data_IF_394383442576
#
_entry.id   IF_394383442576
#
_cell.length_a   1.000
_cell.length_b   1.000
_cell.length_c   1.000
_cell.angle_alpha   90.00
_cell.angle_beta   90.00
_cell.angle_gamma   90.00
#
_symmetry.space_group_name_H-M   'P 1'
#
loop_
_entity.id
_entity.type
_entity.pdbx_description
1 polymer ?
#
# COMPACT_ATOMS: atom_id res chain seq x y z
N UNK A 1 -33.25 -15.06 16.93
CA UNK A 1 -31.93 -15.46 16.23
C UNK A 1 -32.40 -16.13 14.69
N UNK A 2 -32.12 -15.47 13.86
CA UNK A 2 -32.51 -16.19 12.13
C UNK A 2 -31.02 -16.44 12.29
N UNK A 3 -30.85 -17.96 11.38
CA UNK A 3 -29.40 -18.42 11.31
C UNK A 3 -29.32 -17.64 10.20
N UNK A 4 -27.81 -17.35 9.76
CA UNK A 4 -27.66 -16.66 8.82
C UNK A 4 -26.25 -17.02 7.95
N UNK A 5 -25.61 -18.15 8.43
CA UNK A 5 -24.83 -19.22 7.67
C UNK A 5 -25.42 -19.93 6.96
N UNK A 6 -25.20 -20.13 5.78
CA UNK A 6 -25.81 -20.53 4.44
C UNK A 6 -24.75 -21.73 3.68
N UNK A 7 -23.49 -21.57 5.10
CA UNK A 7 -22.50 -22.74 4.51
C UNK A 7 -22.89 -24.36 5.36
N UNK A 8 -23.28 -24.86 4.60
CA UNK A 8 -23.39 -26.39 4.91
C UNK A 8 -22.27 -26.64 4.40
N UNK A 9 -21.50 -27.58 5.76
CA UNK A 9 -20.16 -28.58 5.83
C UNK A 9 -20.70 -29.62 4.65
N UNK A 10 -19.23 -29.66 3.98
CA UNK A 10 -19.13 -30.70 3.23
C UNK A 10 -19.10 -32.22 3.20
N UNK A 11 -19.22 -32.50 4.66
CA UNK A 11 -19.57 -33.78 5.43
C UNK A 11 -20.34 -33.64 6.43
N UNK A 12 -21.45 -34.26 6.80
CA UNK A 12 -22.42 -34.62 7.24
C UNK A 12 -21.98 -34.69 8.83
N UNK A 13 -20.88 -35.61 9.24
CA UNK A 13 -20.01 -35.74 10.37
C UNK A 13 -19.21 -34.90 10.94
N UNK A 14 -19.05 -33.66 10.31
CA UNK A 14 -18.92 -32.25 11.01
C UNK A 14 -19.52 -31.65 12.25
N UNK A 15 -20.93 -32.13 11.57
CA UNK A 15 -21.97 -31.39 12.70
C UNK A 15 -21.89 -32.11 14.06
N UNK A 16 -20.80 -32.85 14.53
CA UNK A 16 -20.57 -33.38 15.93
C UNK A 16 -19.23 -33.07 15.78
N UNK A 17 -18.43 -32.47 15.47
CA UNK A 17 -16.69 -32.14 15.86
C UNK A 17 -16.88 -31.25 16.53
N UNK A 18 -16.29 -30.85 17.58
CA UNK A 18 -15.82 -29.85 18.86
C UNK A 18 -15.10 -28.47 17.43
N UNK A 19 -14.33 -28.77 16.96
CA UNK A 19 -13.36 -27.80 16.25
C UNK A 19 -14.42 -27.08 15.54
N UNK A 20 -15.37 -28.19 14.62
CA UNK A 20 -16.57 -27.20 13.65
C UNK A 20 -17.45 -26.66 14.53
N UNK A 21 -17.70 -26.84 15.83
CA UNK A 21 -18.76 -26.25 16.51
C UNK A 21 -18.40 -24.94 17.20
N UNK A 22 -17.23 -24.63 17.24
CA UNK A 22 -16.46 -24.04 17.87
C UNK A 22 -16.01 -22.69 16.59
N UNK A 23 -16.14 -23.60 15.52
CA UNK A 23 -15.88 -22.27 13.87
C UNK A 23 -17.48 -21.52 13.76
N UNK A 24 -18.05 -22.60 14.28
CA UNK A 24 -19.64 -22.15 14.50
C UNK A 24 -19.88 -21.09 15.13
N UNK A 25 -19.69 -21.21 16.53
CA UNK A 25 -19.55 -19.72 18.21
C UNK A 25 -18.83 -18.92 17.41
N UNK A 26 -17.46 -18.99 17.10
CA UNK A 26 -16.53 -17.89 16.45
C UNK A 26 -17.44 -17.18 15.27
N UNK A 27 -17.81 -17.37 14.22
CA UNK A 27 -18.99 -16.97 13.06
C UNK A 27 -19.91 -16.02 13.55
N UNK A 28 -20.65 -16.60 14.58
CA UNK A 28 -21.70 -16.37 15.39
C UNK A 28 -21.93 -14.97 16.10
N UNK A 29 -20.10 -14.99 16.78
CA UNK A 29 -20.17 -13.39 17.98
C UNK A 29 -19.75 -12.46 17.13
N UNK A 30 -20.78 -11.36 17.67
CA UNK A 30 -20.67 -10.02 16.92
C UNK A 30 -19.60 -9.54 16.05
N UNK A 31 -18.11 -10.16 16.82
CA UNK A 31 -17.28 -9.79 15.96
C UNK A 31 -16.92 -10.14 14.47
N UNK A 32 -17.35 -11.40 14.18
CA UNK A 32 -17.82 -12.18 12.99
C UNK A 32 -18.92 -11.99 12.35
N UNK A 33 -19.97 -11.89 12.96
CA UNK A 33 -21.51 -11.53 11.81
C UNK A 33 -21.20 -10.70 11.21
N UNK A 34 -20.93 -9.47 11.33
CA UNK A 34 -21.11 -8.19 10.42
C UNK A 34 -19.97 -8.25 9.14
N UNK A 35 -19.23 -9.64 9.18
CA UNK A 35 -18.45 -9.45 7.83
C UNK A 35 -19.23 -11.04 7.14
N UNK A 36 -19.78 -11.20 5.95
CA UNK A 36 -19.76 -11.72 5.06
C UNK A 36 -18.70 -13.24 4.94
N UNK A 37 -17.71 -12.79 4.04
CA UNK A 37 -16.51 -12.80 3.84
C UNK A 37 -15.68 -13.40 4.79
N UNK A 38 -15.44 -12.79 6.40
CA UNK A 38 -14.90 -13.54 7.66
C UNK A 38 -15.22 -15.08 7.75
N UNK A 39 -16.81 -14.50 7.78
CA UNK A 39 -17.42 -16.09 7.88
C UNK A 39 -17.64 -17.14 6.77
N UNK A 40 -17.20 -16.91 5.70
CA UNK A 40 -17.22 -17.83 4.52
C UNK A 40 -15.87 -17.88 4.70
N UNK A 41 -14.66 -16.95 4.93
CA UNK A 41 -13.37 -17.68 4.72
C UNK A 41 -12.95 -18.72 6.12
N UNK A 42 -13.40 -18.20 7.15
CA UNK A 42 -13.14 -19.22 8.19
C UNK A 42 -13.80 -20.86 7.93
N UNK A 43 -15.01 -20.60 7.36
CA UNK A 43 -16.07 -21.68 7.85
C UNK A 43 -15.50 -22.59 6.31
N UNK A 44 -15.24 -21.78 5.24
CA UNK A 44 -14.23 -22.93 4.50
C UNK A 44 -13.20 -23.47 4.69
N UNK A 45 -12.21 -22.89 5.22
CA UNK A 45 -11.02 -23.71 5.61
C UNK A 45 -11.01 -24.97 6.67
N UNK A 46 -12.54 -23.99 7.75
CA UNK A 46 -11.90 -25.55 8.51
C UNK A 46 -13.08 -26.79 7.85
N UNK A 47 -13.53 -26.25 6.96
CA UNK A 47 -14.29 -27.29 6.48
C UNK A 47 -13.69 -28.21 5.37
N UNK A 48 -12.72 -28.00 4.86
CA UNK A 48 -11.29 -28.82 4.59
C UNK A 48 -10.45 -29.25 5.07
N UNK A 49 -10.22 -28.29 6.22
CA UNK A 49 -9.14 -28.69 7.40
C UNK A 49 -9.76 -30.13 7.77
N UNK A 50 -10.74 -30.22 8.48
CA UNK A 50 -11.92 -31.11 8.95
C UNK A 50 -11.97 -32.44 8.19
N UNK A 51 -12.42 -32.54 6.95
CA UNK A 51 -12.47 -33.62 6.26
C UNK A 51 -11.09 -33.91 5.32
N UNK A 52 -10.16 -33.47 6.15
CA UNK A 52 -9.11 -33.66 5.33
C UNK A 52 -7.95 -33.50 4.17
N UNK A 53 -8.92 -32.22 3.55
CA UNK A 53 -8.43 -32.03 2.59
C UNK A 53 -8.16 -30.41 2.48
N UNK A 54 -6.74 -30.39 3.41
CA UNK A 54 -5.74 -29.77 3.79
C UNK A 54 -5.04 -28.77 2.13
N UNK A 55 -5.11 -29.59 1.41
CA UNK A 55 -4.52 -29.35 0.26
C UNK A 55 -5.29 -28.49 -0.93
N UNK A 56 -6.39 -28.38 -0.78
CA UNK A 56 -7.18 -27.93 -1.04
C UNK A 56 -7.23 -25.61 -0.59
N UNK A 57 -7.22 -25.97 0.60
CA UNK A 57 -6.85 -24.94 1.05
C UNK A 57 -5.72 -23.64 0.54
N UNK A 58 -5.98 -23.16 -1.04
CA UNK A 58 -4.88 -22.62 -1.50
C UNK A 58 -5.52 -20.85 -1.70
N UNK A 59 -4.57 -20.25 -1.97
CA UNK A 59 -5.28 -18.80 -2.07
C UNK A 59 -6.08 -18.32 -3.47
N UNK A 60 -5.77 -19.49 -4.22
CA UNK A 60 -7.00 -19.15 -5.84
C UNK A 60 -8.30 -19.99 -4.92
N UNK A 61 -8.05 -20.97 -4.37
CA UNK A 61 -9.34 -22.25 -4.27
C UNK A 61 -10.23 -21.19 -3.21
N UNK A 62 -9.99 -20.44 -1.94
CA UNK A 62 -10.28 -19.37 -1.02
C UNK A 62 -11.16 -18.31 -1.99
N UNK A 63 -10.30 -18.00 -2.85
CA UNK A 63 -10.63 -16.37 -3.42
C UNK A 63 -12.02 -17.16 -4.23
N UNK A 64 -11.79 -18.12 -5.19
CA UNK A 64 -13.83 -18.44 -5.28
C UNK A 64 -14.40 -19.57 -4.78
N UNK A 65 -14.15 -20.19 -4.08
CA UNK A 65 -15.02 -20.73 -2.95
C UNK A 65 -15.56 -20.10 -2.13
N UNK A 66 -14.67 -19.22 -0.70
CA UNK A 66 -15.40 -18.39 0.01
C UNK A 66 -15.30 -16.83 -0.50
N UNK A 67 -15.31 -16.62 -1.46
CA UNK A 67 -15.02 -14.96 -1.71
C UNK A 67 -15.92 -15.13 -2.80
N UNK A 68 -16.22 -15.80 -3.94
CA UNK A 68 -17.01 -15.76 -4.74
C UNK A 68 -16.58 -15.21 -6.13
N UNK A 69 -15.04 -14.83 -6.30
CA UNK A 69 -14.33 -14.53 -7.33
C UNK A 69 -14.55 -15.57 -8.60
N UNK A 70 -14.30 -15.28 -9.54
CA UNK A 70 -14.42 -15.88 -11.40
C UNK A 70 -13.03 -16.77 -11.39
N UNK A 71 -13.77 -17.54 -12.04
CA UNK A 71 -12.41 -18.93 -12.50
C UNK A 71 -11.21 -18.10 -13.06
N UNK A 72 -11.16 -17.35 -13.42
CA UNK A 72 -10.24 -16.89 -14.33
C UNK A 72 -9.18 -15.54 -13.11
N UNK A 73 -9.82 -15.86 -11.38
CA UNK A 73 -9.36 -14.91 -10.54
C UNK A 73 -7.92 -15.64 -10.53
N UNK A 74 -6.99 -14.45 -10.29
CA UNK A 74 -5.50 -14.28 -10.22
C UNK A 74 -5.14 -13.48 -8.84
N UNK A 75 -4.68 -14.48 -8.00
CA UNK A 75 -3.93 -13.94 -6.48
C UNK A 75 -3.29 -12.90 -6.75
N UNK A 76 -1.81 -12.89 -7.75
CA UNK A 76 -1.00 -12.32 -8.00
C UNK A 76 -1.54 -10.17 -8.21
N UNK A 77 -3.06 -10.32 -9.19
CA UNK A 77 -3.13 -9.14 -9.17
C UNK A 77 -4.21 -8.71 -8.10
N UNK A 78 -4.87 -9.74 -7.41
CA UNK A 78 -6.06 -9.64 -6.63
C UNK A 78 -5.82 -9.73 -4.99
N UNK A 79 -5.57 -9.36 -4.11
CA UNK A 79 -4.78 -9.45 -2.58
C UNK A 79 -5.89 -10.28 -2.04
N UNK A 80 -7.61 -9.91 -2.00
CA UNK A 80 -8.35 -9.89 -1.22
C UNK A 80 -8.02 -11.28 -0.30
N UNK A 81 -7.81 -12.36 -0.44
CA UNK A 81 -7.65 -13.82 0.30
C UNK A 81 -6.05 -13.19 1.45
N UNK A 82 -5.46 -12.35 0.71
CA UNK A 82 -4.52 -11.97 1.84
C UNK A 82 -4.57 -11.25 3.07
N UNK A 83 -5.41 -10.14 2.78
CA UNK A 83 -6.21 -8.94 3.54
C UNK A 83 -7.03 -9.52 4.08
N UNK A 84 -8.18 -10.65 4.34
CA UNK A 84 -9.24 -11.11 4.70
C UNK A 84 -8.55 -11.91 5.68
N UNK A 85 -7.20 -12.84 5.53
CA UNK A 85 -6.71 -13.98 6.43
C UNK A 85 -5.57 -12.43 7.51
N UNK A 86 -5.07 -11.97 6.85
CA UNK A 86 -4.67 -10.54 8.04
C UNK A 86 -5.76 -10.07 8.80
N UNK A 87 -7.02 -9.98 8.64
CA UNK A 87 -7.90 -9.44 9.16
C UNK A 87 -8.52 -10.92 10.36
N UNK A 88 -8.58 -12.08 9.44
CA UNK A 88 -9.14 -13.15 10.53
C UNK A 88 -8.20 -13.51 11.12
N UNK A 89 -7.51 -13.46 11.28
CA UNK A 89 -6.24 -13.86 12.06
C UNK A 89 -6.09 -12.99 13.58
N UNK A 90 -6.37 -11.65 13.25
CA UNK A 90 -6.73 -10.55 14.50
C UNK A 90 -8.10 -10.64 14.86
N UNK A 91 -8.87 -10.76 14.26
CA UNK A 91 -10.15 -11.24 14.98
C UNK A 91 -10.09 -12.65 15.76
N UNK A 92 -9.13 -13.36 15.22
CA UNK A 92 -9.56 -14.48 16.43
C UNK A 92 -8.67 -14.87 17.18
N UNK A 93 -7.27 -13.74 16.96
CA UNK A 93 -6.38 -13.22 18.83
C UNK A 93 -7.57 -12.62 19.45
N UNK A 94 -8.28 -11.68 18.98
CA UNK A 94 -9.04 -10.36 20.21
C UNK A 94 -10.21 -11.82 20.56
N UNK A 95 -10.66 -12.65 19.62
CA UNK A 95 -11.61 -13.31 20.34
C UNK A 95 -11.51 -14.73 21.45
N UNK A 96 -10.06 -14.46 21.56
CA UNK A 96 -9.63 -15.76 22.35
C UNK A 96 -8.43 -14.90 23.39
N UNK A 97 -8.43 -14.32 23.38
CA UNK A 97 -7.97 -12.64 24.44
C UNK A 97 -9.43 -12.20 25.24
N UNK A 98 -10.35 -12.22 24.91
CA UNK A 98 -11.93 -11.64 25.30
C UNK A 98 -12.94 -12.77 25.56
N UNK A 99 -13.95 -13.06 24.64
CA UNK A 99 -14.94 -13.53 24.71
C UNK A 99 -14.69 -15.00 24.48
N UNK A 100 -13.42 -15.49 24.03
CA UNK A 100 -13.12 -16.99 23.65
C UNK A 100 -12.06 -17.25 24.61
N UNK A 101 -11.83 -16.86 26.15
CA UNK A 101 -10.81 -16.86 26.94
C UNK A 101 -10.33 -18.38 27.52
N UNK A 102 -11.79 -19.25 28.02
CA UNK A 102 -12.06 -20.29 28.13
C UNK A 102 -12.07 -21.58 27.25
N UNK A 103 -12.30 -20.84 25.90
CA UNK A 103 -12.91 -22.21 24.65
C UNK A 103 -11.66 -23.53 24.83
N UNK A 104 -12.24 -24.58 24.99
CA UNK A 104 -10.85 -25.77 25.58
C UNK A 104 -10.24 -26.11 23.84
N UNK A 105 -10.56 -25.43 22.91
CA UNK A 105 -9.51 -25.59 21.89
C UNK A 105 -9.63 -24.09 20.93
N UNK A 106 -8.20 -23.96 20.79
CA UNK A 106 -7.98 -22.90 20.40
C UNK A 106 -7.87 -23.10 18.38
N UNK A 107 -8.64 -22.04 17.83
CA UNK A 107 -8.45 -22.19 16.55
C UNK A 107 -7.19 -21.23 16.10
N UNK A 108 -6.24 -21.35 15.37
CA UNK A 108 -4.83 -20.58 14.61
C UNK A 108 -4.97 -20.47 13.44
N UNK A 109 -4.57 -19.13 12.02
CA UNK A 109 -4.15 -19.54 11.18
C UNK A 109 -2.53 -19.03 10.61
N UNK A 110 -1.80 -19.39 10.88
CA UNK A 110 -0.37 -19.26 11.25
C UNK A 110 -0.09 -18.25 9.58
N UNK A 111 1.08 -17.55 9.74
CA UNK A 111 1.49 -16.67 9.36
C UNK A 111 1.71 -17.22 7.52
N UNK A 112 1.80 -17.20 6.44
CA UNK A 112 2.20 -17.42 5.06
C UNK A 112 1.52 -18.98 4.73
N UNK A 113 0.56 -19.27 5.61
CA UNK A 113 -0.47 -20.31 5.37
C UNK A 113 -1.93 -20.03 5.44
N UNK A 114 -2.55 -20.56 5.07
CA UNK A 114 -4.43 -20.49 4.88
C UNK A 114 -4.97 -22.12 5.80
N UNK A 115 -4.27 -23.07 5.93
CA UNK A 115 -4.65 -24.00 7.09
C UNK A 115 -4.84 -23.72 8.19
N UNK A 116 -5.80 -24.13 8.89
CA UNK A 116 -6.06 -23.33 10.53
C UNK A 116 -5.46 -24.48 11.15
N UNK A 117 -4.76 -24.71 12.49
CA UNK A 117 -4.77 -25.26 13.31
C UNK A 117 -5.37 -24.77 14.63
N UNK A 118 -5.35 -26.30 15.43
CA UNK A 118 -6.19 -26.07 16.55
C UNK A 118 -5.61 -27.01 17.51
N UNK A 119 -5.85 -26.05 18.47
CA UNK A 119 -4.90 -26.14 19.78
C UNK A 119 -5.94 -26.30 21.30
N UNK A 120 -5.33 -27.39 21.74
CA UNK A 120 -5.92 -27.73 23.63
C UNK A 120 -5.49 -26.29 24.52
N UNK A 121 -6.62 -25.49 24.87
CA UNK A 121 -6.00 -24.76 25.91
C UNK A 121 -5.68 -25.78 27.07
N UNK A 122 -4.38 -25.66 27.67
CA UNK A 122 -3.83 -26.43 28.67
C UNK A 122 -4.31 -25.76 29.97
N UNK A 123 -5.17 -24.79 30.11
CA UNK A 123 -5.45 -24.55 31.22
C UNK A 123 -7.50 -24.81 31.97
N UNK A 124 -6.97 -26.25 32.26
CA UNK A 124 -8.02 -27.43 32.96
C UNK A 124 -6.43 -27.86 33.96
N UNK A 125 -5.31 -27.40 34.12
CA UNK A 125 -4.99 -28.28 35.63
C UNK A 125 -4.01 -27.52 35.47
N UNK A 126 -3.88 -26.94 37.36
CA UNK A 126 -3.19 -25.97 37.61
C UNK A 126 -1.78 -26.53 38.46
N UNK A 127 -0.68 -26.01 38.18
CA UNK A 127 0.30 -25.94 39.57
C UNK A 127 1.55 -25.73 38.58
N UNK A 128 2.25 -24.17 39.32
CA UNK A 128 3.71 -23.67 39.39
C UNK A 128 4.58 -24.07 38.79
N UNK A 129 5.30 -22.88 38.10
CA UNK A 129 6.55 -22.09 37.38
C UNK A 129 7.68 -22.99 37.78
N UNK A 130 8.87 -22.01 37.42
CA UNK A 130 9.47 -21.85 36.17
C UNK A 130 10.19 -21.65 34.84
N UNK A 131 10.25 -20.95 33.92
CA UNK A 131 11.23 -21.12 33.04
C UNK A 131 12.13 -21.27 33.03
N UNK A 132 13.13 -22.31 31.79
CA UNK A 132 14.50 -22.04 31.46
C UNK A 132 14.63 -22.35 29.80
N UNK A 133 15.26 -21.68 29.76
CA UNK A 133 15.54 -21.45 27.48
C UNK A 133 16.61 -22.51 27.26
N UNK A 134 16.35 -23.97 26.25
CA UNK A 134 17.59 -24.49 25.74
C UNK A 134 17.47 -24.13 24.48
N UNK A 135 18.71 -23.97 23.95
CA UNK A 135 19.49 -23.83 22.83
C UNK A 135 19.24 -25.09 21.68
N UNK A 136 19.83 -24.96 20.48
CA UNK A 136 19.75 -25.65 19.83
C UNK A 136 21.30 -26.65 19.73
N UNK A 137 21.55 -27.76 19.02
CA UNK A 137 22.56 -28.40 19.27
C UNK A 137 23.01 -28.23 17.76
N UNK A 138 24.10 -27.37 17.40
CA UNK A 138 25.31 -27.70 15.87
C UNK A 138 26.06 -28.80 16.05
N UNK A 139 26.60 -30.13 15.40
CA UNK A 139 27.23 -30.86 15.44
C UNK A 139 28.21 -30.89 14.30
N UNK A 140 29.27 -30.56 14.67
CA UNK A 140 30.90 -30.21 13.64
C UNK A 140 31.76 -31.31 14.46
N UNK A 141 31.85 -32.06 13.44
CA UNK A 141 33.03 -33.37 13.71
C UNK A 141 33.95 -33.19 12.60
N UNK A 142 35.08 -32.88 12.86
CA UNK A 142 36.78 -32.87 12.12
C UNK A 142 37.19 -33.91 11.96
N UNK A 143 37.81 -34.52 10.73
CA UNK A 143 38.50 -35.11 10.97
C UNK A 143 39.88 -34.98 10.34
N UNK A 144 40.86 -35.86 11.19
CA UNK A 144 42.16 -35.70 11.40
C UNK A 144 43.18 -36.20 10.34
N UNK A 145 44.46 -35.53 9.86
CA UNK A 145 45.08 -35.77 8.70
C UNK A 145 45.67 -37.09 9.66
N UNK A 146 46.51 -38.09 8.35
CA UNK A 146 47.50 -39.05 8.64
C UNK A 146 47.92 -39.13 7.80
N UNK A 147 49.58 -38.52 7.97
CA UNK A 147 50.46 -38.41 6.48
C UNK A 147 51.59 -39.79 6.95
N UNK A 148 51.33 -40.87 6.06
CA UNK A 148 52.72 -41.91 5.89
C UNK A 148 53.05 -42.18 4.67
N UNK A 149 54.45 -41.41 4.71
CA UNK A 149 55.65 -41.95 3.35
C UNK A 149 56.44 -43.32 3.26
N UNK A 150 56.63 -44.02 2.38
CA UNK A 150 57.49 -44.72 1.68
C UNK A 150 57.70 -45.05 0.63
N UNK A 151 58.46 -44.38 -0.51
CA UNK A 151 59.11 -44.93 -1.01
C UNK A 151 59.21 -46.12 -1.96
N UNK A 152 59.30 -46.44 -3.42
CA UNK A 152 60.50 -47.21 -4.17
C UNK A 152 59.47 -47.49 -6.02
N UNK A 153 60.58 -46.99 -6.63
CA UNK A 153 60.45 -46.80 -8.31
C UNK A 153 60.77 -47.96 -8.43
N UNK A 154 60.74 -48.87 -9.50
CA UNK A 154 60.30 -47.74 -10.98
C UNK A 154 59.65 -49.01 -12.40
N UNK A 155 59.56 -47.77 -13.21
CA UNK A 155 59.31 -48.36 -14.91
C UNK A 155 57.57 -48.48 -15.73
N UNK A 156 57.20 -47.93 -16.12
CA UNK A 156 57.62 -47.64 -17.77
C UNK A 156 56.67 -46.55 -18.35
N UNK A 157 57.19 -45.91 -19.98
CA UNK A 157 56.54 -44.27 -19.93
C UNK A 157 54.99 -44.48 -20.87
N UNK A 158 54.69 -43.98 -20.76
CA UNK A 158 53.85 -43.79 -22.15
C UNK A 158 53.37 -42.39 -22.54
N UNK A 159 53.24 -41.71 -23.64
CA UNK A 159 52.79 -40.92 -24.32
C UNK A 159 51.98 -39.76 -23.76
N UNK A 160 52.32 -38.63 -23.95
CA UNK A 160 52.06 -37.32 -23.94
C UNK A 160 51.25 -36.53 -25.20
N UNK A 161 50.47 -36.60 -25.23
CA UNK A 161 49.78 -35.95 -26.89
C UNK A 161 48.62 -35.57 -26.51
N UNK A 162 48.21 -34.57 -27.08
CA UNK A 162 47.23 -33.24 -27.06
C UNK A 162 46.27 -33.39 -25.56
N UNK A 163 46.17 -32.83 -24.88
CA UNK A 163 45.09 -32.52 -23.71
C UNK A 163 45.18 -30.98 -23.28
N UNK A 164 46.53 -30.35 -23.74
CA UNK A 164 46.61 -28.85 -22.78
C UNK A 164 45.81 -28.27 -24.13
N UNK A 165 45.77 -28.71 -25.35
CA UNK A 165 44.99 -27.67 -26.41
C UNK A 165 43.42 -27.40 -26.65
N UNK A 166 42.99 -28.49 -26.25
CA UNK A 166 41.36 -28.67 -26.06
C UNK A 166 40.76 -27.62 -24.79
N UNK A 167 41.43 -28.03 -23.13
CA UNK A 167 41.33 -27.44 -22.33
C UNK A 167 41.52 -25.90 -22.49
N UNK A 168 42.25 -25.19 -23.51
CA UNK A 168 42.52 -23.58 -23.67
C UNK A 168 42.01 -23.11 -24.39
N UNK A 169 41.17 -23.74 -25.58
CA UNK A 169 39.96 -23.66 -26.32
C UNK A 169 38.73 -22.94 -25.53
N UNK A 170 38.50 -24.18 -24.65
CA UNK A 170 37.25 -24.40 -23.86
C UNK A 170 37.15 -23.03 -22.64
N UNK A 171 38.20 -23.02 -22.47
CA UNK A 171 38.64 -21.88 -21.46
C UNK A 171 38.22 -20.42 -21.94
N UNK A 172 38.85 -20.28 -23.78
CA UNK A 172 38.46 -19.30 -24.00
C UNK A 172 37.04 -19.01 -24.57
N UNK A 173 36.72 -20.26 -24.97
CA UNK A 173 35.12 -20.04 -25.53
C UNK A 173 34.40 -19.80 -23.92
N UNK A 174 34.05 -19.94 -22.91
CA UNK A 174 33.67 -19.78 -21.97
C UNK A 174 34.19 -18.08 -21.55
N UNK A 175 35.50 -17.58 -21.28
CA UNK A 175 35.74 -16.22 -21.34
C UNK A 175 35.05 -15.66 -21.99
N UNK A 176 34.62 -15.40 -23.62
CA UNK A 176 33.91 -15.18 -24.28
C UNK A 176 32.78 -15.33 -24.38
N UNK A 177 32.25 -15.89 -24.07
CA UNK A 177 30.66 -16.12 -23.14
C UNK A 177 30.09 -15.55 -22.01
N UNK A 178 31.52 -15.40 -21.10
CA UNK A 178 30.79 -15.16 -19.76
C UNK A 178 31.11 -13.39 -20.15
N UNK A 179 32.15 -13.07 -20.84
CA UNK A 179 32.36 -11.40 -21.38
C UNK A 179 31.21 -10.69 -22.51
N UNK A 180 30.72 -11.90 -23.34
CA UNK A 180 29.54 -11.11 -24.08
C UNK A 180 28.33 -11.28 -23.04
N UNK A 181 28.27 -12.18 -22.54
CA UNK A 181 27.10 -12.27 -21.57
C UNK A 181 27.81 -11.12 -20.80
N UNK A 182 27.98 -10.76 -19.81
CA UNK A 182 28.19 -9.79 -18.77
C UNK A 182 27.96 -7.90 -20.06
N UNK A 183 28.63 -8.26 -21.47
CA UNK A 183 28.51 -7.30 -22.18
C UNK A 183 26.99 -6.54 -22.37
N UNK A 184 26.44 -8.21 -22.67
CA UNK A 184 25.05 -8.17 -23.33
C UNK A 184 24.15 -8.01 -22.25
N UNK A 185 24.12 -8.20 -20.92
CA UNK A 185 23.64 -8.09 -19.61
C UNK A 185 23.47 -6.10 -19.34
N UNK A 186 24.55 -6.06 -19.71
CA UNK A 186 25.07 -4.47 -19.79
C UNK A 186 24.36 -3.27 -20.37
N UNK A 187 24.79 -3.52 -21.19
CA UNK A 187 24.00 -2.97 -22.88
C UNK A 187 22.39 -3.13 -22.94
N UNK A 188 22.05 -4.74 -22.45
CA UNK A 188 20.29 -4.54 -22.28
C UNK A 188 19.81 -3.79 -21.06
N UNK A 189 20.44 -3.98 -20.09
CA UNK A 189 19.98 -2.81 -18.82
C UNK A 189 20.07 -1.36 -19.12
N UNK A 190 20.10 -0.95 -20.40
CA UNK A 190 19.64 0.66 -20.84
C UNK A 190 18.70 0.25 -21.86
N UNK A 191 17.66 0.08 -20.89
CA UNK A 191 16.22 0.11 -21.74
C UNK A 191 16.15 2.01 -21.78
N UNK A 192 16.18 2.51 -22.64
CA UNK A 192 15.67 4.01 -23.27
C UNK A 192 14.83 4.17 -21.95
N UNK A 193 15.17 5.38 -21.36
CA UNK A 193 14.29 5.46 -19.78
C UNK A 193 13.16 6.43 -20.42
N UNK A 194 12.24 5.62 -19.67
CA UNK A 194 10.83 6.45 -19.93
C UNK A 194 10.22 7.87 -19.78
N UNK A 195 9.21 8.19 -20.29
CA UNK A 195 9.15 9.52 -19.66
C UNK A 195 8.66 9.27 -18.34
N UNK A 196 8.22 8.58 -17.57
CA UNK A 196 7.75 8.27 -16.25
C UNK A 196 9.04 8.31 -15.55
N UNK A 197 10.02 7.62 -15.96
CA UNK A 197 11.45 7.49 -15.39
C UNK A 197 12.21 9.11 -15.30
N UNK A 198 11.68 9.60 -16.41
CA UNK A 198 12.74 10.88 -16.52
C UNK A 198 11.73 12.14 -15.22
N UNK A 199 10.41 11.74 -14.91
CA UNK A 199 9.24 12.24 -14.45
C UNK A 199 9.84 11.88 -12.97
N UNK A 200 9.90 10.63 -12.10
CA UNK A 200 10.34 10.15 -11.39
C UNK A 200 11.87 10.51 -10.70
N UNK A 201 12.82 10.84 -11.84
CA UNK A 201 14.43 11.18 -11.26
C UNK A 201 14.49 12.44 -11.10
N UNK A 202 13.76 13.58 -11.36
CA UNK A 202 13.23 14.67 -11.48
C UNK A 202 12.56 15.27 -9.39
N UNK A 203 11.34 13.77 -9.68
CA UNK A 203 11.08 14.04 -8.00
C UNK A 203 11.50 13.35 -6.70
N UNK A 204 12.50 12.30 -6.88
CA UNK A 204 13.38 11.66 -6.36
C UNK A 204 15.14 11.74 -6.92
N UNK A 205 15.39 13.34 -6.37
CA UNK A 205 17.02 13.64 -6.26
C UNK A 205 17.63 13.04 -5.37
N UNK A 206 19.29 12.11 -6.14
CA UNK A 206 19.97 12.42 -4.88
C UNK A 206 20.71 12.78 -4.51
N UNK A 207 20.67 14.60 -4.29
CA UNK A 207 21.23 15.72 -4.07
C UNK A 207 20.12 16.33 -2.74
N UNK A 208 18.78 16.08 -2.47
CA UNK A 208 17.42 16.48 -2.23
C UNK A 208 16.56 15.38 -1.93
N UNK A 209 16.15 16.06 -0.22
CA UNK A 209 15.21 15.29 0.33
C UNK A 209 13.99 15.42 -0.90
N UNK A 210 13.27 14.19 -0.65
CA UNK A 210 11.48 14.16 -1.29
C UNK A 210 10.80 13.71 0.55
N UNK A 211 10.12 14.09 0.65
CA UNK A 211 9.09 14.19 1.71
C UNK A 211 7.53 14.08 1.59
N UNK A 212 7.14 13.22 1.50
CA UNK A 212 5.62 12.74 1.35
C UNK A 212 4.92 12.88 2.63
N UNK A 213 3.89 13.96 2.59
CA UNK A 213 3.11 14.60 3.17
C UNK A 213 1.66 13.88 3.42
N UNK A 214 1.53 12.79 4.31
CA UNK A 214 0.13 12.31 4.26
C UNK A 214 -0.67 13.69 4.87
N UNK A 215 -1.87 13.20 4.48
CA UNK A 215 -3.21 14.38 4.92
C UNK A 215 -3.63 13.95 6.62
N UNK A 216 -4.11 15.31 7.22
CA UNK A 216 -4.47 15.34 8.49
C UNK A 216 -5.95 14.97 8.84
N UNK A 217 -6.48 14.13 8.96
CA UNK A 217 -7.47 13.26 8.66
C UNK A 217 -8.40 13.96 9.14
N UNK A 218 -7.73 14.09 10.95
CA UNK A 218 -8.05 14.64 12.13
C UNK A 218 -8.78 16.19 11.80
N UNK A 219 -7.97 17.08 11.58
CA UNK A 219 -8.11 18.69 11.44
C UNK A 219 -9.83 18.28 10.14
N UNK A 220 -9.66 17.36 9.19
CA UNK A 220 -11.10 16.78 8.43
C UNK A 220 -12.42 16.70 8.79
N UNK A 221 -11.71 15.96 9.67
CA UNK A 221 -12.95 15.61 11.43
C UNK A 221 -13.63 16.99 12.45
N UNK A 222 -12.14 17.24 12.29
CA UNK A 222 -12.46 18.74 13.16
C UNK A 222 -13.21 19.85 12.57
N UNK A 223 -13.34 19.75 11.21
CA UNK A 223 -13.88 21.00 10.57
C UNK A 223 -14.84 20.84 10.31
N UNK A 224 -15.07 19.66 10.12
CA UNK A 224 -16.73 18.94 9.84
C UNK A 224 -17.29 19.53 11.04
N UNK A 225 -16.89 19.14 12.55
CA UNK A 225 -17.67 19.13 13.45
C UNK A 225 -17.80 20.48 13.75
N UNK A 226 -16.85 21.32 13.70
CA UNK A 226 -17.04 22.49 14.25
C UNK A 226 -17.73 23.48 13.07
N UNK A 227 -18.07 23.26 11.84
CA UNK A 227 -18.27 24.11 10.42
C UNK A 227 -17.53 24.93 10.20
N UNK A 228 -15.78 24.84 10.33
CA UNK A 228 -14.91 25.83 10.20
C UNK A 228 -13.78 25.69 9.56
N UNK A 229 -13.63 26.12 8.68
CA UNK A 229 -12.63 26.05 7.51
C UNK A 229 -11.24 26.41 8.52
N UNK A 230 -10.10 25.59 8.74
CA UNK A 230 -9.09 26.18 9.05
C UNK A 230 -7.58 26.65 7.61
N UNK A 231 -7.50 27.35 7.78
CA UNK A 231 -6.86 28.04 7.21
C UNK A 231 -4.86 27.85 7.28
N UNK A 232 -4.11 27.90 6.42
CA UNK A 232 -2.80 27.63 6.43
C UNK A 232 -1.79 28.25 7.43
N UNK A 233 -2.77 29.61 7.48
CA UNK A 233 -2.01 30.61 9.01
C UNK A 233 -1.98 29.97 10.32
N UNK A 234 -3.84 29.73 11.03
CA UNK A 234 -4.47 29.23 11.63
C UNK A 234 -3.54 27.96 11.93
N UNK A 235 -3.49 26.61 11.06
CA UNK A 235 -3.05 25.76 10.77
C UNK A 235 -1.14 25.53 11.26
N UNK A 236 -0.43 26.29 10.90
CA UNK A 236 0.85 26.91 11.31
C UNK A 236 0.83 27.05 12.47
N UNK A 237 0.46 28.05 13.55
CA UNK A 237 0.52 28.24 14.53
C UNK A 237 -0.15 27.13 15.32
N UNK A 238 -0.80 26.10 15.36
CA UNK A 238 -1.78 25.64 15.82
C UNK A 238 -3.24 26.42 16.80
N UNK A 239 -3.26 27.49 16.44
CA UNK A 239 -4.22 28.23 17.07
C UNK A 239 -5.69 27.85 16.68
N UNK A 240 -6.16 27.33 15.49
CA UNK A 240 -7.32 26.88 15.34
C UNK A 240 -7.80 25.19 16.58
N UNK A 241 -6.80 25.09 17.59
CA UNK A 241 -6.63 23.98 18.38
C UNK A 241 -7.27 24.76 19.63
N UNK A 242 -7.30 26.50 20.01
CA UNK A 242 -7.97 26.62 21.09
C UNK A 242 -9.07 27.20 20.86
N UNK A 243 -10.12 27.18 19.86
CA UNK A 243 -11.58 28.42 19.94
C UNK A 243 -12.03 27.34 20.12
N UNK A 244 -12.92 27.53 21.90
CA UNK A 244 -13.50 26.19 22.76
C UNK A 244 -15.00 27.00 21.74
N UNK A 245 -15.18 27.82 21.12
CA UNK A 245 -16.95 28.29 21.15
C UNK A 245 -16.83 27.34 19.98
N UNK A 246 -16.76 27.38 19.47
CA UNK A 246 -17.07 26.30 18.01
C UNK A 246 -17.15 24.53 18.48
N UNK A 247 -17.24 24.47 19.90
CA UNK A 247 -16.69 23.16 20.06
C UNK A 247 -18.08 22.89 21.06
N UNK A 248 -19.10 23.45 21.52
CA UNK A 248 -19.89 23.32 22.69
C UNK A 248 -20.92 22.32 22.28
N UNK A 249 -21.20 21.76 21.14
CA UNK A 249 -21.67 20.63 20.78
C UNK A 249 -20.90 19.40 20.60
N UNK A 250 -19.47 19.38 20.56
CA UNK A 250 -18.64 18.30 20.85
C UNK A 250 -18.02 18.20 21.98
N UNK A 251 -17.92 16.79 22.52
CA UNK A 251 -17.61 15.75 23.67
C UNK A 251 -15.81 16.74 23.54
N UNK A 252 -15.15 16.86 25.06
CA UNK A 252 -14.13 17.20 25.51
C UNK A 252 -12.79 16.50 25.42
N UNK A 253 -13.34 15.12 25.44
CA UNK A 253 -12.45 14.14 25.23
C UNK A 253 -11.95 13.45 23.67
N UNK A 254 -13.57 13.26 23.21
CA UNK A 254 -13.06 13.21 21.31
C UNK A 254 -12.19 14.36 20.84
N UNK A 255 -12.63 15.80 21.70
CA UNK A 255 -11.45 16.99 20.85
C UNK A 255 -10.09 16.98 21.46
N UNK A 256 -9.98 16.59 22.42
CA UNK A 256 -8.89 16.52 23.24
C UNK A 256 -7.68 15.16 22.02
N UNK A 257 -8.15 13.72 22.10
CA UNK A 257 -8.02 13.14 20.78
C UNK A 257 -8.07 13.71 19.47
N UNK A 258 -8.90 14.34 18.48
CA UNK A 258 -7.96 15.08 17.39
C UNK A 258 -6.92 16.34 17.75
N UNK A 259 -6.94 16.71 18.46
CA UNK A 259 -6.01 17.53 19.12
C UNK A 259 -4.53 16.60 18.72
N UNK A 260 -4.40 16.00 19.69
CA UNK A 260 -3.49 15.59 20.03
C UNK A 260 -2.72 14.15 19.42
N UNK A 261 -3.69 12.91 18.86
CA UNK A 261 -3.47 12.26 17.95
C UNK A 261 -3.16 12.74 16.46
N UNK A 262 -2.34 11.55 15.52
CA UNK A 262 -2.45 11.75 14.79
C UNK A 262 -3.15 10.72 13.68
N UNK A 263 -4.01 11.58 13.13
CA UNK A 263 -5.17 10.70 11.81
C UNK A 263 -4.73 10.79 10.69
N UNK A 264 -4.65 9.73 10.20
CA UNK A 264 -4.49 9.88 8.38
C UNK A 264 -5.11 8.25 7.89
N UNK A 265 -5.88 8.86 6.28
CA UNK A 265 -6.17 7.81 5.90
C UNK A 265 -5.52 6.53 5.51
N UNK A 266 -5.98 5.44 5.01
CA UNK A 266 -5.36 4.31 4.84
C UNK A 266 -5.11 4.55 2.80
N UNK A 267 -5.88 5.52 2.82
CA UNK A 267 -5.39 5.74 0.91
C UNK A 267 -4.11 5.95 1.38
N UNK A 268 -4.00 7.27 1.83
CA UNK A 268 -2.63 8.12 2.20
C UNK A 268 -1.11 7.12 2.36
N UNK A 269 -1.82 6.37 3.22
CA UNK A 269 -0.78 5.61 3.78
C UNK A 269 -0.33 4.38 2.43
N UNK A 270 -1.52 3.56 1.35
CA UNK A 270 -0.99 2.96 0.60
C UNK A 270 -0.11 4.08 -0.37
N UNK A 271 -0.39 5.30 -1.29
CA UNK A 271 -0.21 6.07 -1.93
C UNK A 271 1.63 6.17 -1.11
N UNK A 272 1.88 5.94 0.08
CA UNK A 272 3.08 6.47 0.55
C UNK A 272 4.02 4.85 0.24
N UNK A 273 3.44 4.31 0.42
CA UNK A 273 3.74 2.85 0.14
C UNK A 273 3.95 2.48 -1.45
N UNK A 274 2.95 2.89 -2.35
CA UNK A 274 3.12 2.65 -3.18
C UNK A 274 4.59 3.77 -4.47
N UNK A 275 4.79 4.67 -3.60
CA UNK A 275 5.83 5.50 -3.67
C UNK A 275 7.11 4.83 -3.38
N UNK A 276 7.00 4.32 -1.96
CA UNK A 276 8.14 3.58 -1.58
C UNK A 276 8.57 2.37 -2.54
N UNK A 277 8.00 1.97 -3.49
CA UNK A 277 8.41 0.65 -3.74
C UNK A 277 9.13 1.41 -6.02
N UNK A 278 8.93 2.43 -5.91
CA UNK A 278 9.37 3.13 -7.22
C UNK A 278 10.72 3.11 -7.67
N UNK A 279 11.55 2.51 -8.47
CA UNK A 279 12.96 2.26 -9.07
C UNK A 279 13.77 3.62 -8.87
N UNK A 280 13.06 4.89 -8.86
CA UNK A 280 14.03 5.67 -9.02
C UNK A 280 14.40 6.77 -7.73
N UNK A 281 13.66 5.83 -6.80
CA UNK A 281 13.29 6.48 -5.50
C UNK A 281 15.09 6.18 -4.04
N UNK A 282 15.26 7.59 -3.94
CA UNK A 282 16.42 7.49 -3.21
C UNK A 282 16.24 7.01 -1.26
N UNK A 283 16.07 6.08 -1.39
CA UNK A 283 15.69 5.74 0.20
C UNK A 283 16.73 6.14 1.11
N UNK A 284 17.24 6.68 1.39
CA UNK A 284 18.26 7.65 2.09
C UNK A 284 17.39 8.60 2.56
N UNK A 285 17.16 9.83 1.54
CA UNK A 285 16.18 10.76 1.01
C UNK A 285 15.07 10.71 0.95
N UNK A 286 14.10 9.73 1.50
CA UNK A 286 12.74 9.45 1.20
C UNK A 286 12.40 9.73 2.84
N UNK A 287 11.60 10.34 3.42
CA UNK A 287 10.65 10.44 4.54
C UNK A 287 8.71 10.92 4.94
N UNK A 288 8.41 10.63 5.41
CA UNK A 288 7.19 10.40 5.14
C UNK A 288 6.88 11.44 6.58
N UNK A 289 6.40 12.79 6.44
CA UNK A 289 6.05 13.82 7.58
C UNK A 289 4.81 13.76 7.58
N UNK A 290 4.39 13.94 8.68
CA UNK A 290 2.93 14.45 9.32
C UNK A 290 1.92 15.88 9.05
N UNK A 291 1.53 16.31 8.15
CA UNK A 291 1.07 17.42 7.91
C UNK A 291 1.27 18.44 9.07
N UNK A 292 0.60 18.17 10.41
CA UNK A 292 1.16 18.94 11.49
C UNK A 292 2.66 18.86 11.99
N UNK A 293 3.41 18.08 11.40
CA UNK A 293 4.53 18.10 12.40
C UNK A 293 5.35 18.70 10.64
N UNK A 294 5.07 19.03 9.77
CA UNK A 294 5.60 19.51 8.66
C UNK A 294 5.59 21.42 9.07
N UNK A 295 6.94 21.96 8.38
CA UNK A 295 7.80 23.25 8.72
C UNK A 295 7.52 23.96 7.34
N UNK A 296 7.68 25.40 7.28
CA UNK A 296 8.32 26.17 6.08
C UNK A 296 9.84 25.48 5.66
N UNK A 297 10.81 25.30 6.40
CA UNK A 297 12.11 24.84 6.04
C UNK A 297 11.71 23.36 5.37
N UNK A 298 11.23 22.37 6.37
CA UNK A 298 10.61 21.57 5.12
C UNK A 298 10.59 21.35 3.86
N UNK A 299 9.51 22.18 3.14
CA UNK A 299 9.37 22.82 2.12
C UNK A 299 9.89 23.32 0.79
N UNK A 300 10.51 24.31 1.61
CA UNK A 300 11.71 25.40 0.98
C UNK A 300 13.15 24.29 0.68
N UNK A 301 13.39 23.08 1.21
CA UNK A 301 14.61 22.25 1.55
C UNK A 301 14.19 20.91 0.46
N UNK A 302 13.31 20.68 0.70
CA UNK A 302 12.92 19.15 0.19
C UNK A 302 12.10 19.23 -1.51
N UNK A 303 11.87 18.06 -2.37
CA UNK A 303 10.68 17.92 -2.82
C UNK A 303 9.89 17.63 -2.04
N UNK A 304 8.19 18.01 -2.78
CA UNK A 304 7.58 17.49 -1.31
C UNK A 304 6.41 16.60 -2.36
N UNK A 305 5.74 15.56 -1.89
CA UNK A 305 4.30 15.05 -2.27
C UNK A 305 2.97 15.16 -1.34
N UNK A 306 2.66 16.37 -1.50
CA UNK A 306 1.14 16.69 -0.61
C UNK A 306 -0.24 15.56 -0.88
N UNK A 307 -0.37 15.19 -0.70
CA UNK A 307 -1.63 14.39 -0.19
C UNK A 307 -2.78 14.87 0.51
N UNK A 308 -4.13 14.78 -0.26
CA UNK A 308 -5.32 14.87 -0.07
C UNK A 308 -5.86 16.41 -0.52
N UNK A 309 -6.69 16.99 0.38
CA UNK A 309 -7.21 18.59 -0.06
C UNK A 309 -6.66 19.11 0.97
N UNK A 310 -6.74 20.89 0.37
CA UNK A 310 -6.75 22.20 1.26
C UNK A 310 -7.15 21.88 3.24
N UNK A 311 -8.43 21.26 3.10
CA UNK A 311 -9.42 20.50 4.03
C UNK A 311 -8.22 19.82 5.00
N UNK A 312 -7.82 19.25 4.37
CA UNK A 312 -6.97 17.65 5.40
C UNK A 312 -5.49 18.11 5.19
N UNK A 313 -4.95 19.05 4.47
CA UNK A 313 -3.37 19.46 4.35
C UNK A 313 -3.74 20.63 3.75
N UNK A 314 -3.64 21.77 4.86
CA UNK A 314 -3.66 23.58 4.23
C UNK A 314 -2.12 23.21 3.37
N UNK A 315 -1.15 22.73 3.52
CA UNK A 315 -0.25 23.33 3.03
C UNK A 315 -0.31 23.49 1.56
N UNK A 316 -1.02 22.80 0.99
CA UNK A 316 -1.51 22.59 -0.39
C UNK A 316 -1.89 24.68 -0.73
N UNK A 317 -2.05 25.52 0.33
CA UNK A 317 -2.83 26.27 0.03
C UNK A 317 -1.37 27.55 -0.46
N UNK A 318 -0.39 26.98 -0.07
CA UNK A 318 1.49 27.82 -1.33
C UNK A 318 1.31 27.39 -2.57
N UNK A 319 0.47 26.22 -3.19
CA UNK A 319 1.19 25.54 -4.31
C UNK A 319 -0.17 26.20 -5.17
N UNK A 320 -1.51 26.13 -4.96
CA UNK A 320 -3.08 26.37 -5.00
C UNK A 320 -3.25 27.42 -5.89
N UNK A 321 -2.80 28.88 -5.14
CA UNK A 321 -3.10 29.99 -5.83
C UNK A 321 -2.97 30.07 -7.16
N UNK A 322 -1.55 29.39 -7.58
CA UNK A 322 -0.90 29.50 -9.12
C UNK A 322 -1.64 28.19 -10.17
N UNK A 323 -2.02 27.46 -9.11
CA UNK A 323 -3.18 26.26 -10.25
C UNK A 323 -4.17 27.10 -10.40
N UNK A 324 -4.76 26.44 -11.71
CA UNK A 324 -6.17 26.81 -12.69
C UNK A 324 -6.86 25.60 -11.96
N UNK A 325 -6.59 25.11 -11.50
CA UNK A 325 -8.02 23.72 -10.50
C UNK A 325 -7.94 23.70 -9.48
N UNK A 326 -8.37 24.06 -8.67
CA UNK A 326 -8.92 24.28 -6.94
C UNK A 326 -10.06 23.16 -6.20
N UNK A 327 -9.95 22.62 -5.71
CA UNK A 327 -10.96 22.18 -4.90
C UNK A 327 -11.47 23.04 -3.60
N UNK A 328 -12.35 22.85 -3.75
CA UNK A 328 -13.37 23.60 -2.72
C UNK A 328 -14.20 22.63 -1.78
N UNK A 329 -14.19 22.32 -0.67
CA UNK A 329 -14.61 21.63 0.28
C UNK A 329 -15.81 23.11 0.69
N UNK A 330 -17.04 22.27 1.07
CA UNK A 330 -17.65 22.64 1.89
C UNK A 330 -18.26 21.26 2.86
N UNK A 331 -18.83 21.79 4.03
CA UNK A 331 -19.46 20.85 5.25
C UNK A 331 -19.97 19.79 4.97
N UNK A 332 -21.02 20.13 3.88
CA UNK A 332 -21.52 18.16 3.19
C UNK A 332 -20.77 18.02 2.40
N UNK A 333 -20.09 16.92 2.72
CA UNK A 333 -18.99 15.98 1.95
C UNK A 333 -19.59 15.69 0.01
N UNK A 334 -20.72 15.80 0.25
CA UNK A 334 -21.66 15.76 -1.51
C UNK A 334 -21.31 17.22 -2.09
N UNK A 335 -21.02 17.94 -1.56
CA UNK A 335 -20.62 19.28 -2.05
C UNK A 335 -19.58 20.10 -1.92
N UNK A 336 -18.81 18.99 -2.42
CA UNK A 336 -17.10 19.58 -2.81
C UNK A 336 -17.43 19.83 -4.02
N UNK A 337 -16.51 20.39 -4.68
CA UNK A 337 -16.36 20.87 -5.96
C UNK A 337 -14.67 21.08 -6.44
N UNK A 338 -14.41 20.76 -7.38
CA UNK A 338 -13.36 21.57 -8.12
C UNK A 338 -13.92 22.72 -9.07
N UNK A 339 -13.17 24.04 -9.02
CA UNK A 339 -13.14 25.39 -9.46
C UNK A 339 -12.40 25.33 -10.43
N UNK A 340 -12.43 25.47 -11.85
CA UNK A 340 -12.11 26.11 -13.18
C UNK A 340 -11.74 26.72 -13.00
N UNK A 341 -10.57 27.81 -12.76
CA UNK A 341 -10.21 29.60 -12.45
C UNK A 341 -10.17 30.25 -14.10
N UNK A 342 -9.74 28.68 -14.80
CA UNK A 342 -9.91 29.87 -16.51
C UNK A 342 -10.38 28.82 -17.15
N UNK A 343 -11.13 28.40 -17.21
CA UNK A 343 -12.18 27.42 -18.14
C UNK A 343 -11.91 27.48 -19.47
N UNK A 344 -11.39 26.37 -20.21
CA UNK A 344 -11.33 26.37 -21.58
C UNK A 344 -12.20 26.45 -22.23
N UNK A 345 -11.84 26.42 -23.97
CA UNK A 345 -13.54 26.05 -24.59
C UNK A 345 -14.51 24.72 -24.24
N UNK A 346 -15.37 24.62 -23.95
CA UNK A 346 -15.97 23.58 -23.46
C UNK A 346 -15.75 22.95 -22.03
N UNK A 347 -15.03 23.75 -21.65
CA UNK A 347 -14.88 23.25 -20.38
C UNK A 347 -15.97 23.62 -19.18
N UNK A 348 -16.18 23.07 -18.13
CA UNK A 348 -17.04 23.70 -17.10
C UNK A 348 -16.16 24.38 -15.70
N UNK A 349 -16.87 25.77 -15.34
CA UNK A 349 -16.15 26.59 -14.33
C UNK A 349 -16.28 25.49 -13.07
N UNK A 350 -16.85 24.48 -13.04
CA UNK A 350 -17.22 23.92 -11.73
C UNK A 350 -17.34 22.42 -11.80
N UNK A 351 -17.11 21.55 -11.19
CA UNK A 351 -16.79 20.32 -11.47
C UNK A 351 -17.82 19.97 -10.13
N UNK A 352 -18.87 18.94 -9.98
CA UNK A 352 -19.41 18.43 -8.47
C UNK A 352 -19.14 17.25 -8.21
N UNK A 353 -18.85 16.44 -6.84
CA UNK A 353 -19.37 15.01 -6.80
C UNK A 353 -20.64 14.95 -7.31
N UNK A 354 -20.33 13.43 -8.09
CA UNK A 354 -22.17 13.05 -8.24
C UNK A 354 -23.42 13.17 -7.20
N UNK A 355 -24.42 13.69 -7.88
CA UNK A 355 -25.74 13.37 -6.82
C UNK A 355 -26.57 12.69 -7.62
N UNK A 356 -27.53 12.14 -7.39
CA UNK A 356 -28.69 11.25 -7.62
C UNK A 356 -28.75 10.19 -8.71
N UNK A 357 -28.30 10.48 -10.09
CA UNK A 357 -28.24 9.71 -11.21
C UNK A 357 -26.44 8.93 -11.16
N UNK A 358 -25.32 9.78 -10.61
CA UNK A 358 -24.30 8.68 -10.90
C UNK A 358 -23.49 9.26 -9.42
N UNK A 359 -24.44 8.96 -8.05
CA UNK A 359 -23.53 9.18 -6.84
C UNK A 359 -22.04 8.96 -6.35
N UNK A 360 -21.36 7.92 -7.12
CA UNK A 360 -19.97 7.68 -7.15
C UNK A 360 -19.45 8.40 -8.11
N UNK A 361 -19.47 9.51 -8.61
CA UNK A 361 -18.33 10.00 -9.52
C UNK A 361 -17.98 10.66 -8.92
N UNK A 362 -17.16 10.87 -8.56
CA UNK A 362 -15.91 12.22 -8.06
C UNK A 362 -14.75 12.90 -9.18
N UNK A 363 -14.00 13.43 -8.47
CA UNK A 363 -12.72 14.40 -9.10
C UNK A 363 -11.38 14.46 -8.63
N UNK A 364 -10.18 14.53 -9.02
CA UNK A 364 -8.91 14.23 -8.23
C UNK A 364 -7.98 15.71 -9.64
N UNK A 365 -7.01 15.70 -8.48
CA UNK A 365 -5.96 16.99 -8.92
C UNK A 365 -4.64 16.28 -9.40
N UNK A 366 -4.31 15.74 -10.15
CA UNK A 366 -2.80 15.36 -10.21
C UNK A 366 -1.50 16.92 -10.76
N UNK A 367 -1.14 17.27 -9.94
CA UNK A 367 -0.32 18.47 -9.93
C UNK A 367 1.36 18.67 -9.93
N UNK A 368 2.16 18.85 -10.97
CA UNK A 368 3.59 18.77 -10.87
C UNK A 368 4.17 19.91 -11.10
N UNK A 369 4.51 21.06 -9.96
CA UNK A 369 5.13 22.22 -10.26
C UNK A 369 6.72 22.51 -9.47
N UNK A 370 6.80 23.72 -9.57
CA UNK A 370 8.24 23.52 -9.00
C UNK A 370 7.98 23.86 -6.98
N UNK A 371 9.13 23.44 -6.46
CA UNK A 371 9.13 23.72 -5.21
C UNK A 371 9.37 25.17 -4.89
N UNK A 372 8.96 25.20 -3.79
CA UNK A 372 8.70 26.69 -3.11
C UNK A 372 10.39 27.84 -3.09
N UNK A 373 11.56 27.08 -3.63
CA UNK A 373 12.78 27.75 -3.94
C UNK A 373 13.01 27.62 -5.34
N UNK A 374 12.17 26.80 -5.67
CA UNK A 374 12.44 26.96 -7.34
C UNK A 374 13.69 25.89 -7.82
N UNK A 375 14.06 25.18 -7.03
CA UNK A 375 15.22 24.19 -7.22
C UNK A 375 14.75 22.46 -7.28
N UNK A 376 13.87 22.45 -7.02
CA UNK A 376 12.94 21.04 -6.98
C UNK A 376 11.24 21.37 -7.13
N UNK A 377 10.96 20.08 -7.19
CA UNK A 377 9.27 19.88 -7.11
C UNK A 377 8.68 19.83 -6.12
N UNK A 378 7.44 20.15 -6.12
CA UNK A 378 6.05 19.79 -5.56
C UNK A 378 5.11 18.75 -6.28
N UNK A 379 4.87 17.81 -5.81
CA UNK A 379 3.49 17.07 -6.50
C UNK A 379 2.52 17.16 -5.62
N UNK A 380 1.27 17.23 -5.95
CA UNK A 380 -0.18 17.17 -5.44
C UNK A 380 -0.76 16.47 -5.82
N UNK A 381 -1.39 15.59 -5.51
CA UNK A 381 -1.68 14.34 -5.68
C UNK A 381 -3.53 14.35 -4.56
N UNK A 382 -4.10 15.60 -5.46
CA UNK A 382 -5.51 15.76 -4.74
C UNK A 382 -6.92 15.32 -4.96
N UNK A 383 -7.56 14.84 -4.08
CA UNK A 383 -9.51 14.31 -4.37
C UNK A 383 -10.17 14.73 -3.35
N UNK A 384 -11.65 15.08 -4.27
CA UNK A 384 -12.71 15.48 -3.43
C UNK A 384 -12.77 14.39 -1.81
N UNK A 385 -12.39 13.34 -2.54
CA UNK A 385 -12.74 12.48 -1.34
C UNK A 385 -11.34 11.54 -1.20
N UNK A 386 -11.49 10.35 -0.19
CA UNK A 386 -10.40 8.93 -0.43
C UNK A 386 -10.70 8.26 -1.50
N UNK A 387 -11.34 7.89 -2.32
CA UNK A 387 -11.14 7.49 -3.72
C UNK A 387 -10.50 8.29 -5.10
N UNK A 388 -10.75 9.82 -4.57
CA UNK A 388 -10.01 10.81 -5.72
C UNK A 388 -8.72 10.74 -5.28
N UNK A 389 -8.47 10.73 -4.02
CA UNK A 389 -6.68 11.30 -3.89
C UNK A 389 -6.16 9.78 -3.88
N UNK A 390 -6.51 8.43 -4.20
CA UNK A 390 -5.82 7.07 -4.62
C UNK A 390 -6.03 7.56 -5.80
N UNK A 391 -7.49 7.94 -6.87
CA UNK A 391 -7.66 7.57 -8.04
C UNK A 391 -6.07 8.53 -8.69
N UNK A 392 -5.86 9.86 -7.89
CA UNK A 392 -4.78 10.26 -8.54
C UNK A 392 -2.93 9.79 -8.51
N UNK A 393 -3.00 9.27 -7.38
CA UNK A 393 -2.24 8.43 -6.87
C UNK A 393 -1.81 7.28 -7.89
N UNK A 394 -3.20 6.13 -8.38
CA UNK A 394 -3.03 5.39 -9.07
C UNK A 394 -2.60 5.66 -10.58
N UNK A 395 -3.12 7.30 -11.31
CA UNK A 395 -2.95 8.11 -12.35
C UNK A 395 -1.35 8.14 -12.86
N UNK A 396 -0.88 8.48 -11.87
CA UNK A 396 -0.01 9.17 -11.98
C UNK A 396 1.40 8.03 -11.48
N UNK A 397 1.17 6.98 -11.10
CA UNK A 397 2.05 5.66 -11.16
C UNK A 397 1.93 5.08 -12.24
N UNK A 398 0.62 5.24 -13.41
CA UNK A 398 0.50 4.25 -14.71
C UNK A 398 1.16 4.82 -15.49
N UNK A 399 2.40 4.09 -15.93
CA UNK A 399 2.97 4.46 -17.50
C UNK A 399 2.20 4.82 -17.96
N UNK A 400 1.24 4.07 -18.25
CA UNK A 400 0.12 4.12 -19.71
C UNK A 400 -0.84 5.36 -19.74
N UNK A 401 -1.11 5.66 -18.64
CA UNK A 401 -1.92 6.74 -18.32
C UNK A 401 -1.09 8.06 -18.37
N UNK A 402 0.43 8.20 -17.75
CA UNK A 402 0.99 9.28 -17.76
C UNK A 402 1.76 9.28 -18.73
N UNK A 403 1.82 8.59 -19.86
CA UNK A 403 2.66 8.86 -21.11
C UNK A 403 2.29 9.88 -22.15
N UNK A 404 0.87 9.79 -23.06
CA UNK A 404 0.30 11.23 -23.57
C UNK A 404 0.92 12.46 -22.81
N UNK A 405 0.36 12.61 -21.48
CA UNK A 405 0.96 13.78 -20.64
C UNK A 405 2.02 13.83 -20.53
N UNK A 406 3.07 12.94 -20.76
CA UNK A 406 4.39 13.62 -19.93
C UNK A 406 4.64 13.76 -21.51
N UNK A 407 4.56 13.55 -22.74
CA UNK A 407 4.72 13.56 -23.99
C UNK A 407 4.45 15.21 -24.88
N UNK A 408 3.45 15.50 -23.73
CA UNK A 408 3.24 16.77 -23.77
C UNK A 408 4.08 18.11 -22.84
N UNK A 409 4.01 17.43 -21.71
CA UNK A 409 4.78 18.45 -20.69
C UNK A 409 6.55 18.37 -20.97
N UNK A 410 6.77 17.24 -21.67
CA UNK A 410 8.24 17.32 -22.23
C UNK A 410 9.11 18.74 -22.55
N UNK A 411 10.21 19.10 -21.84
CA UNK A 411 10.48 20.23 -22.56
C UNK A 411 11.53 19.83 -23.58
N UNK A 412 12.28 21.20 -24.45
CA UNK A 412 13.65 21.19 -25.29
C UNK A 412 14.39 20.43 -24.89
N UNK A 413 14.51 20.75 -23.31
CA UNK A 413 16.30 19.84 -22.79
C UNK A 413 15.67 18.41 -22.30
N UNK A 414 14.38 17.97 -22.73
CA UNK A 414 14.12 16.51 -21.91
C UNK A 414 13.81 16.39 -20.65
N UNK A 415 13.78 17.57 -20.34
CA UNK A 415 13.27 17.91 -18.39
C UNK A 415 11.88 17.93 -19.10
N UNK A 416 10.76 17.62 -17.71
CA UNK A 416 9.19 17.28 -17.63
C UNK A 416 9.25 18.52 -17.11
N UNK A 417 8.30 19.77 -18.10
CA UNK A 417 7.86 20.76 -17.70
C UNK A 417 6.65 20.62 -16.45
N UNK A 418 6.54 21.82 -15.55
CA UNK A 418 5.32 21.56 -15.02
C UNK A 418 3.97 21.18 -15.62
N UNK A 419 3.28 20.63 -15.13
CA UNK A 419 1.86 20.25 -15.56
C UNK A 419 0.61 20.23 -14.55
N UNK A 420 -0.85 20.21 -14.81
CA UNK A 420 -1.63 19.94 -13.86
C UNK A 420 -2.90 19.29 -14.49
N UNK A 421 -3.76 18.45 -14.09
CA UNK A 421 -4.41 17.20 -14.60
C UNK A 421 -5.66 17.25 -13.84
N UNK A 422 -6.88 18.06 -13.97
CA UNK A 422 -8.48 17.42 -14.04
C UNK A 422 -8.56 16.23 -13.89
N UNK A 423 -8.78 15.24 -13.65
CA UNK A 423 -9.37 14.00 -13.41
C UNK A 423 -10.97 13.55 -12.85
N UNK A 424 -12.03 12.91 -13.71
CA UNK A 424 -12.88 12.31 -13.32
C UNK A 424 -12.98 10.55 -12.89
N UNK A 425 -13.65 10.21 -11.68
CA UNK A 425 -13.54 9.14 -11.53
C UNK A 425 -14.87 8.54 -10.76
N UNK A 426 -14.92 7.29 -10.47
CA UNK A 426 -16.31 6.83 -9.95
C UNK A 426 -15.42 6.36 -8.72
N UNK A 427 -16.09 6.76 -7.44
CA UNK A 427 -15.71 5.59 -6.33
C UNK A 427 -16.97 4.49 -5.89
N UNK A 428 -16.33 3.17 -6.20
CA UNK A 428 -17.11 1.91 -6.10
C UNK A 428 -16.69 1.89 -4.60
N UNK A 429 -17.05 2.38 -3.37
CA UNK A 429 -16.83 1.67 -2.18
C UNK A 429 -15.47 2.95 -1.93
N UNK A 430 -14.03 2.47 -1.35
CA UNK A 430 -13.07 3.43 -1.42
C UNK A 430 -12.67 3.06 -2.32
N UNK A 431 -12.58 2.28 -3.59
CA UNK A 431 -11.60 1.87 -4.77
C UNK A 431 -12.02 2.96 -6.07
N UNK A 432 -10.55 3.21 -6.61
CA UNK A 432 -11.03 3.54 -8.29
C UNK A 432 -11.15 2.86 -9.35
N UNK A 433 -11.99 2.42 -10.36
CA UNK A 433 -11.43 1.15 -10.81
C UNK A 433 -10.68 2.05 -12.19
N UNK A 434 -10.99 3.12 -12.68
CA UNK A 434 -10.08 3.89 -13.74
C UNK A 434 -10.39 5.79 -13.33
N UNK A 435 -9.50 5.95 -14.11
CA UNK A 435 -9.44 7.69 -14.12
C UNK A 435 -10.08 8.45 -15.71
N UNK A 436 -9.66 9.06 -16.04
CA UNK A 436 -10.51 9.88 -17.19
C UNK A 436 -9.76 11.02 -16.91
N UNK A 437 -9.21 11.72 -17.92
CA UNK A 437 -8.58 13.00 -17.69
C UNK A 437 -10.04 13.63 -18.34
N UNK A 438 -10.00 14.89 -17.91
CA UNK A 438 -11.21 16.14 -17.85
C UNK A 438 -10.64 17.16 -19.06
N UNK A 439 -9.43 17.77 -18.07
CA UNK A 439 -8.83 18.55 -18.53
C UNK A 439 -6.99 18.76 -18.05
N UNK A 440 -5.87 19.22 -18.58
CA UNK A 440 -4.85 19.70 -18.74
C UNK A 440 -4.30 20.65 -19.14
N UNK A 441 -3.08 21.12 -18.41
CA UNK A 441 -2.66 22.41 -18.38
C UNK A 441 -0.98 22.79 -18.21
N UNK A 442 -0.24 22.69 -18.92
CA UNK A 442 1.16 22.87 -18.91
C UNK A 442 1.84 24.30 -19.10
N UNK A 443 3.01 24.06 -18.24
CA UNK A 443 3.89 25.52 -18.05
C UNK A 443 3.42 26.83 -17.93
N UNK A 444 2.57 27.26 -19.53
CA UNK A 444 2.32 28.31 -20.12
C UNK A 444 1.23 28.90 -19.73
N UNK A 445 0.60 27.57 -19.23
CA UNK A 445 -1.32 28.05 -18.77
C UNK A 445 -1.16 28.54 -17.15
N UNK A 446 -0.01 27.63 -16.34
CA UNK A 446 -0.22 27.21 -14.94
C UNK A 446 -0.17 28.61 -13.94
N UNK A 447 0.49 29.38 -15.10
CA UNK A 447 1.18 31.17 -13.95
C UNK A 447 0.25 31.88 -14.50
#
# INVERSE_FOLDING_TARGET
>A
MKDRSSYKPSNPGLSKDARWLLAQRLVANKNFAKSPFLTNFLLYVCDRELSGRADEITEYQIGIQAFGRPVDYNPGVDNVVRNYARVLRKRLDQYFETDGKNEPIRISIPVGRYVPIFHESAQASGDGMPVQPTQAPKEEVEIKEQVQEKAGNPSKPERRGSRGLLLGVVFAVVGVALVTGFLGIHLFKRRPATLSHQLLTQLFRKDRQTLVVPADSGLGILENLTRRPVRLSEYVTGSYLSHEDAMDHVDANNMNDLRNQRYTSVADLNIALSLSHVPELVQELFAIRYARDLRMDDLKQSNVILLGSVHTNPWVELFEKKLNFALQYSSEVDDSIVVNRRPGTGESAVYQNGHAEDPQRTYAIVAFVPSLDGKGHALLLEGLNMAGTQAASDFFLSEKAMDPILQKARGVDGSIRPFEILLETSSIGANAPESRVIAERYADGIY
#
